data_IF_798088058971
#
_entry.id   IF_798088058971
#
_cell.length_a   1.000
_cell.length_b   1.000
_cell.length_c   1.000
_cell.angle_alpha   90.00
_cell.angle_beta   90.00
_cell.angle_gamma   90.00
#
_symmetry.space_group_name_H-M   'P 1'
#
loop_
_entity.id
_entity.type
_entity.pdbx_description
1 polymer ?
#
# COMPACT_ATOMS: atom_id res chain seq x y z
N UNK A 1 -7.62 -34.41 51.62
CA UNK A 1 -7.33 -33.14 51.94
C UNK A 1 -7.75 -32.96 50.05
N UNK A 2 -8.65 -32.47 49.88
CA UNK A 2 -9.34 -31.68 48.60
C UNK A 2 -8.55 -30.38 48.15
N UNK A 3 -8.16 -30.10 47.07
CA UNK A 3 -8.14 -29.03 46.55
C UNK A 3 -8.30 -28.96 45.16
N UNK A 4 -9.95 -28.45 44.52
CA UNK A 4 -9.10 -27.68 42.81
C UNK A 4 -10.16 -27.13 43.17
N UNK A 5 -10.59 -26.12 41.83
CA UNK A 5 -10.25 -25.80 40.98
C UNK A 5 -9.67 -23.71 40.90
N UNK A 6 -8.80 -23.64 40.20
CA UNK A 6 -8.40 -21.82 39.77
C UNK A 6 -8.82 -21.57 38.47
N UNK A 7 -9.76 -21.72 37.69
CA UNK A 7 -10.03 -20.32 37.09
C UNK A 7 -9.51 -19.47 37.10
N UNK A 8 -8.31 -19.08 35.88
CA UNK A 8 -8.30 -18.10 35.71
C UNK A 8 -8.53 -17.54 34.29
N UNK A 9 -9.49 -16.98 34.12
CA UNK A 9 -10.16 -16.38 33.11
C UNK A 9 -9.24 -15.29 32.71
N UNK A 10 -9.39 -14.83 31.39
CA UNK A 10 -9.13 -13.38 30.70
C UNK A 10 -8.20 -13.19 29.72
N UNK A 11 -8.50 -13.99 28.47
CA UNK A 11 -8.43 -12.88 27.25
C UNK A 11 -8.01 -11.54 27.56
N UNK A 12 -6.72 -11.27 26.97
CA UNK A 12 -6.65 -9.79 26.79
C UNK A 12 -5.92 -9.87 25.13
N UNK A 13 -7.23 -9.94 24.16
CA UNK A 13 -7.09 -10.24 22.78
C UNK A 13 -6.67 -8.98 22.27
N UNK A 14 -5.61 -8.22 22.46
CA UNK A 14 -5.01 -6.63 22.45
C UNK A 14 -3.92 -6.99 21.18
N UNK A 15 -4.65 -7.63 19.99
CA UNK A 15 -4.65 -7.77 18.66
C UNK A 15 -4.25 -6.35 17.92
N UNK A 16 -3.37 -5.43 18.12
CA UNK A 16 -3.33 -4.04 17.95
C UNK A 16 -3.18 -4.06 16.41
N UNK A 17 -4.64 -3.48 16.15
CA UNK A 17 -4.86 -2.97 14.62
C UNK A 17 -3.69 -1.98 14.08
N UNK A 18 -2.75 -2.78 13.72
CA UNK A 18 -1.40 -1.52 12.77
C UNK A 18 -1.72 -1.03 12.01
N UNK A 19 -2.98 -1.02 10.98
CA UNK A 19 -3.63 -0.36 9.94
C UNK A 19 -5.10 -0.22 10.06
N UNK A 20 -5.73 0.59 9.97
CA UNK A 20 -7.32 0.60 9.10
C UNK A 20 -7.20 1.24 7.57
N UNK A 21 -7.83 0.05 7.05
CA UNK A 21 -8.14 0.57 5.75
C UNK A 21 -9.42 1.67 5.42
N UNK A 22 -8.69 2.46 4.67
CA UNK A 22 -9.61 3.51 4.47
C UNK A 22 -10.96 3.50 3.16
N UNK A 23 -12.12 3.50 2.79
CA UNK A 23 -12.41 3.72 1.50
C UNK A 23 -11.85 3.92 0.38
N UNK A 24 -12.13 3.43 -0.55
CA UNK A 24 -11.13 3.69 -2.13
C UNK A 24 -9.94 3.03 -1.57
N UNK A 25 -9.60 2.43 -0.77
CA UNK A 25 -7.91 1.46 -1.08
C UNK A 25 -8.05 0.39 -1.97
N UNK A 26 -9.12 -0.03 -2.33
CA UNK A 26 -9.35 -0.92 -2.85
C UNK A 26 -9.38 -0.56 -4.32
N UNK A 27 -9.29 0.85 -5.07
CA UNK A 27 -10.06 1.36 -6.41
C UNK A 27 -11.73 1.12 -6.08
N UNK A 28 -12.37 0.70 -5.45
CA UNK A 28 -13.60 0.62 -6.01
C UNK A 28 -14.24 1.82 -5.73
N UNK A 29 -15.30 2.20 -6.37
CA UNK A 29 -16.36 3.34 -6.35
C UNK A 29 -17.74 2.46 -5.71
N UNK A 30 -18.02 3.17 -4.29
CA UNK A 30 -19.27 2.89 -3.93
C UNK A 30 -20.18 4.32 -4.42
N UNK A 31 -21.43 3.83 -5.29
CA UNK A 31 -22.39 4.79 -5.66
C UNK A 31 -22.89 5.74 -4.81
N UNK A 32 -22.96 5.30 -3.37
CA UNK A 32 -23.61 6.14 -2.18
C UNK A 32 -22.08 6.90 -1.60
N UNK A 33 -21.26 6.48 -1.71
CA UNK A 33 -19.61 7.32 -1.16
C UNK A 33 -18.95 8.54 -1.86
N UNK A 34 -19.44 8.95 -3.18
CA UNK A 34 -19.00 9.54 -4.00
C UNK A 34 -17.87 9.26 -5.20
N UNK A 35 -17.20 10.56 -5.46
CA UNK A 35 -15.75 9.99 -5.95
C UNK A 35 -14.89 10.27 -5.20
N UNK A 36 -14.08 8.88 -5.17
CA UNK A 36 -12.92 8.94 -4.58
C UNK A 36 -11.97 9.87 -4.48
N UNK A 37 -11.02 10.36 -3.66
CA UNK A 37 -10.01 11.05 -3.57
C UNK A 37 -9.06 10.90 -4.65
N UNK A 38 -8.44 11.97 -5.09
CA UNK A 38 -7.48 11.77 -5.74
C UNK A 38 -6.02 11.91 -5.14
N UNK A 39 -5.21 11.35 -5.58
CA UNK A 39 -3.41 11.49 -4.79
C UNK A 39 -3.38 12.83 -6.47
N UNK A 40 -2.19 13.87 -5.78
CA UNK A 40 -1.80 14.81 -6.19
C UNK A 40 -0.71 14.40 -7.44
N UNK A 41 -0.81 13.97 -8.87
CA UNK A 41 0.32 13.74 -9.27
C UNK A 41 1.20 14.73 -9.71
N UNK A 42 0.57 15.80 -9.50
CA UNK A 42 1.63 16.65 -9.76
C UNK A 42 3.25 16.43 -8.72
N UNK A 43 2.36 16.48 -7.44
CA UNK A 43 3.12 16.84 -6.20
C UNK A 43 4.27 14.98 -6.50
N UNK A 44 3.70 14.15 -6.72
CA UNK A 44 4.43 12.90 -7.17
C UNK A 44 5.63 12.59 -8.03
N UNK A 45 4.85 13.67 -9.21
CA UNK A 45 5.78 13.85 -10.21
C UNK A 45 7.05 15.07 -9.57
N UNK A 46 6.70 16.12 -8.68
CA UNK A 46 8.03 16.10 -8.35
C UNK A 46 8.59 16.04 -7.14
N UNK A 47 7.86 15.42 -6.58
CA UNK A 47 8.95 14.05 -5.84
C UNK A 47 9.91 13.22 -6.25
N UNK A 48 9.13 12.69 -7.41
CA UNK A 48 10.50 12.22 -8.36
C UNK A 48 11.00 12.55 -8.84
N UNK A 49 11.22 13.83 -9.34
CA UNK A 49 12.70 14.88 -9.89
C UNK A 49 13.34 14.71 -8.82
N UNK A 50 12.89 15.24 -7.29
CA UNK A 50 13.48 15.44 -6.02
C UNK A 50 14.67 14.12 -5.76
N UNK A 51 13.74 13.35 -5.60
CA UNK A 51 14.24 11.67 -5.17
C UNK A 51 15.39 11.75 -6.17
N UNK A 52 15.30 11.30 -7.87
CA UNK A 52 16.18 10.88 -8.25
C UNK A 52 17.71 12.08 -8.36
N UNK A 53 17.49 13.48 -8.22
CA UNK A 53 18.60 14.41 -7.75
C UNK A 53 19.22 14.28 -6.61
N UNK A 54 18.52 13.64 -5.37
CA UNK A 54 19.26 13.23 -3.78
C UNK A 54 20.08 12.35 -4.70
N UNK A 55 19.77 11.06 -5.25
CA UNK A 55 20.51 9.83 -5.23
C UNK A 55 21.78 10.50 -6.62
N UNK A 56 21.50 11.23 -7.44
CA UNK A 56 22.45 11.57 -8.19
C UNK A 56 21.85 10.73 -9.68
N UNK A 57 20.38 10.59 -9.75
CA UNK A 57 19.50 9.68 -10.40
C UNK A 57 18.91 10.05 -11.89
N UNK A 58 18.27 9.24 -11.94
CA UNK A 58 17.00 10.18 -13.24
C UNK A 58 15.95 9.33 -12.85
N UNK A 59 14.36 9.99 -13.62
CA UNK A 59 13.71 9.59 -13.22
C UNK A 59 13.39 8.81 -14.93
N UNK A 60 13.12 7.26 -14.63
CA UNK A 60 12.71 6.61 -15.88
C UNK A 60 11.26 7.08 -16.61
N UNK A 61 10.60 5.48 -16.67
CA UNK A 61 9.85 5.49 -17.27
C UNK A 61 8.29 6.21 -16.13
N UNK A 62 7.50 6.56 -16.34
CA UNK A 62 6.52 7.08 -15.59
C UNK A 62 4.68 6.49 -16.37
N UNK A 63 4.25 5.95 -15.87
CA UNK A 63 2.75 5.00 -16.09
C UNK A 63 1.86 5.21 -15.07
N UNK A 64 1.08 6.80 -15.31
CA UNK A 64 -0.69 7.10 -14.58
C UNK A 64 -1.37 5.71 -14.44
N UNK A 65 -1.85 5.96 -13.51
CA UNK A 65 -2.99 4.60 -13.13
C UNK A 65 -3.67 5.08 -14.56
N UNK A 66 -4.54 3.45 -14.47
CA UNK A 66 -5.10 3.36 -16.07
C UNK A 66 -6.28 2.22 -15.03
N UNK A 67 -7.53 1.99 -14.98
CA UNK A 67 -8.26 1.64 -14.67
C UNK A 67 -8.11 -0.27 -15.34
N UNK A 68 -8.17 -1.66 -14.53
CA UNK A 68 -8.35 -1.52 -13.32
C UNK A 68 -7.33 -0.87 -11.97
N UNK A 69 -5.82 -1.00 -12.63
CA UNK A 69 -4.78 -0.33 -11.50
C UNK A 69 -5.17 0.67 -10.18
N UNK A 70 -5.00 0.42 -9.27
CA UNK A 70 -4.92 1.78 -8.40
C UNK A 70 -3.33 2.06 -7.97
N UNK A 71 -3.19 2.07 -8.77
CA UNK A 71 -1.59 3.17 -8.64
C UNK A 71 -0.80 3.48 -9.77
N UNK A 72 -0.28 4.62 -9.65
CA UNK A 72 0.69 5.02 -10.61
C UNK A 72 2.19 4.68 -10.42
N UNK A 73 2.85 3.87 -11.59
CA UNK A 73 4.20 3.34 -11.19
C UNK A 73 5.32 4.33 -12.27
N UNK A 74 6.24 4.24 -11.63
CA UNK A 74 7.49 5.24 -12.00
C UNK A 74 8.62 4.21 -11.74
N UNK A 75 9.86 4.77 -12.44
CA UNK A 75 11.15 4.13 -11.65
C UNK A 75 12.11 5.36 -11.47
N UNK A 76 12.77 5.38 -10.28
CA UNK A 76 14.25 6.10 -10.49
C UNK A 76 15.30 4.83 -10.80
N UNK A 77 16.09 5.24 -11.43
CA UNK A 77 17.48 4.77 -12.30
C UNK A 77 18.59 5.50 -11.64
N UNK A 78 19.39 4.72 -10.67
CA UNK A 78 20.44 5.02 -10.29
C UNK A 78 21.75 4.47 -11.06
N UNK A 79 23.05 4.77 -10.54
CA UNK A 79 24.21 4.51 -11.10
C UNK A 79 24.05 2.50 -10.91
N UNK A 80 23.65 2.16 -10.14
CA UNK A 80 24.25 0.65 -9.60
C UNK A 80 22.93 0.34 -9.54
N UNK A 81 21.44 0.79 -9.03
CA UNK A 81 20.53 -0.04 -9.08
C UNK A 81 19.07 1.50 -9.68
N UNK A 82 18.07 0.21 -9.83
CA UNK A 82 17.07 0.87 -10.40
C UNK A 82 15.47 0.44 -9.39
N UNK A 83 14.95 1.49 -8.66
CA UNK A 83 13.74 1.05 -7.89
C UNK A 83 12.69 1.74 -8.50
N UNK A 84 11.54 0.85 -8.51
CA UNK A 84 10.03 1.14 -8.94
C UNK A 84 9.47 1.70 -7.78
N UNK A 85 8.53 2.55 -8.18
CA UNK A 85 7.88 3.61 -7.44
C UNK A 85 6.34 3.27 -7.46
N UNK A 86 5.77 3.10 -6.72
CA UNK A 86 4.08 2.89 -6.83
C UNK A 86 3.64 4.14 -6.02
N UNK A 87 2.56 4.73 -6.28
CA UNK A 87 2.24 5.75 -6.09
C UNK A 87 0.22 5.36 -5.74
N UNK A 88 -0.32 4.62 -5.00
CA UNK A 88 -1.51 4.71 -4.92
C UNK A 88 -2.22 6.14 -5.36
N UNK A 89 -3.37 5.31 -6.53
CA UNK A 89 -4.02 6.84 -7.46
C UNK A 89 -5.15 7.43 -6.31
N UNK A 90 -5.72 6.93 -4.94
CA UNK A 90 -6.65 7.61 -4.50
C UNK A 90 -6.05 8.06 -3.00
N UNK A 91 -5.18 7.55 -2.27
CA UNK A 91 -4.69 8.07 -1.87
C UNK A 91 -3.09 8.19 -1.05
N UNK A 92 -2.46 9.13 -0.52
CA UNK A 92 -0.81 9.56 -0.68
C UNK A 92 0.08 8.52 -0.12
N UNK A 93 -0.13 7.23 -0.65
CA UNK A 93 0.58 6.21 0.21
C UNK A 93 2.01 5.99 -1.14
N UNK A 94 2.82 5.82 -0.81
CA UNK A 94 3.81 5.26 -1.40
C UNK A 94 4.52 3.52 -1.32
N UNK A 95 4.80 2.51 -2.48
CA UNK A 95 5.53 1.71 -1.86
C UNK A 95 6.89 1.67 -2.46
N UNK A 96 7.61 1.00 -2.51
CA UNK A 96 8.89 0.59 -3.63
C UNK A 96 8.66 -1.28 -3.74
N UNK A 97 9.58 -1.24 -5.04
CA UNK A 97 9.21 -2.91 -5.80
C UNK A 97 10.71 -2.48 -6.42
N UNK A 98 11.27 -4.09 -6.45
CA UNK A 98 12.48 -4.53 -7.44
C UNK A 98 12.01 -4.41 -9.17
N UNK A 99 11.03 -5.22 -8.89
CA UNK A 99 10.28 -5.52 -10.53
C UNK A 99 9.12 -4.96 -11.16
N UNK A 100 8.32 -4.63 -12.22
CA UNK A 100 7.09 -3.77 -12.48
C UNK A 100 6.74 -4.81 -12.83
N UNK A 101 5.28 -4.92 -12.00
CA UNK A 101 4.34 -6.05 -12.57
C UNK A 101 3.32 -5.32 -12.40
N UNK A 102 2.12 -5.71 -13.34
CA UNK A 102 0.82 -5.53 -13.25
C UNK A 102 -0.23 -5.81 -11.81
N UNK A 103 0.36 -6.44 -10.66
CA UNK A 103 -0.40 -6.34 -9.39
C UNK A 103 0.96 -7.15 -8.58
N UNK A 104 0.94 -6.81 -7.22
CA UNK A 104 2.17 -7.08 -6.20
C UNK A 104 0.83 -7.80 -5.27
N UNK A 105 2.42 -8.69 -4.80
CA UNK A 105 1.48 -9.71 -3.79
C UNK A 105 2.78 -9.06 -2.32
N UNK A 106 3.84 -10.05 -2.42
CA UNK A 106 5.15 -9.74 -1.66
C UNK A 106 6.40 -9.38 -1.93
N UNK A 107 6.55 -8.23 -3.05
CA UNK A 107 7.98 -7.87 -3.73
C UNK A 107 8.29 -6.76 -3.70
N UNK A 108 7.48 -6.28 -2.09
CA UNK A 108 7.84 -4.31 -1.87
C UNK A 108 9.58 -4.98 -1.13
N UNK A 109 9.64 -3.48 -1.31
CA UNK A 109 11.33 -3.31 -0.57
C UNK A 109 10.78 -2.36 0.46
N UNK A 110 11.76 -2.27 1.45
CA UNK A 110 12.26 -1.67 2.12
C UNK A 110 12.07 0.09 1.59
N UNK A 111 11.64 1.13 2.07
CA UNK A 111 11.65 2.47 1.76
C UNK A 111 12.91 2.91 1.67
N UNK A 112 13.55 3.14 0.54
CA UNK A 112 15.24 3.25 0.64
C UNK A 112 15.31 4.49 1.57
N UNK A 113 16.72 5.22 1.95
CA UNK A 113 16.89 6.40 2.40
C UNK A 113 16.31 7.63 1.87
N UNK A 114 16.69 7.44 0.79
CA UNK A 114 15.96 8.94 -0.25
C UNK A 114 14.47 9.04 0.20
N UNK A 115 13.92 8.17 0.31
CA UNK A 115 12.29 7.80 0.29
C UNK A 115 11.78 9.25 0.99
N UNK A 116 12.31 9.66 2.52
CA UNK A 116 11.69 10.99 2.72
C UNK A 116 11.25 12.17 1.84
N UNK A 117 12.40 12.12 0.41
CA UNK A 117 11.53 13.23 0.07
C UNK A 117 10.18 13.03 -0.50
N UNK A 118 9.65 11.65 -0.29
CA UNK A 118 7.85 11.81 -0.94
C UNK A 118 6.94 12.03 0.54
N UNK A 119 8.11 11.80 2.05
CA UNK A 119 7.26 12.18 2.95
C UNK A 119 7.22 13.50 3.29
N UNK A 120 7.97 14.42 2.88
CA UNK A 120 8.37 15.83 3.02
C UNK A 120 7.61 16.71 1.38
N UNK A 121 7.30 15.92 0.62
CA UNK A 121 5.97 16.59 -0.42
C UNK A 121 4.55 15.66 -0.25
N UNK A 122 4.18 15.53 1.51
CA UNK A 122 3.05 14.98 1.38
C UNK A 122 2.36 13.77 1.51
N UNK A 123 3.56 12.83 1.46
CA UNK A 123 3.00 11.09 1.37
C UNK A 123 3.54 10.63 1.90
N UNK A 124 3.44 9.22 1.97
CA UNK A 124 3.63 8.16 3.11
C UNK A 124 3.96 7.23 3.07
N UNK A 125 5.75 6.69 2.73
CA UNK A 125 6.26 5.69 2.28
C UNK A 125 5.90 4.63 3.41
N UNK A 126 5.37 3.33 3.07
CA UNK A 126 4.95 2.08 3.47
C UNK A 126 6.01 1.35 3.65
N UNK A 127 5.92 1.04 4.61
CA UNK A 127 7.48 0.28 4.94
C UNK A 127 6.88 -1.68 4.30
N UNK A 128 8.05 -2.17 4.31
CA UNK A 128 7.24 -3.81 3.93
C UNK A 128 6.88 -4.01 5.07
N UNK A 129 6.95 -4.31 5.77
CA UNK A 129 6.40 -4.47 7.57
C UNK A 129 5.16 -4.40 7.65
N UNK A 130 4.45 -2.77 6.66
CA UNK A 130 3.19 -2.42 7.02
C UNK A 130 2.61 -3.60 5.52
N UNK A 131 2.99 -3.33 4.73
CA UNK A 131 2.67 -3.68 3.13
C UNK A 131 2.29 -5.43 3.11
N UNK A 132 3.55 -6.43 4.06
CA UNK A 132 3.50 -7.77 4.52
C UNK A 132 2.51 -7.92 5.62
N UNK A 133 1.51 -6.90 6.35
CA UNK A 133 0.50 -7.16 7.31
C UNK A 133 -0.74 -7.80 6.49
N UNK A 134 -0.53 -9.52 7.31
CA UNK A 134 -1.92 -10.14 7.10
C UNK A 134 -3.38 -9.69 7.26
N UNK A 135 -3.94 -9.68 6.27
CA UNK A 135 -5.46 -8.83 6.48
C UNK A 135 -6.29 -9.83 7.72
N UNK A 136 -5.97 -10.85 8.16
CA UNK A 136 -6.29 -11.17 9.66
C UNK A 136 -5.94 -9.84 10.78
N UNK A 137 -4.81 -9.19 10.00
CA UNK A 137 -4.55 -8.13 11.63
C UNK A 137 -4.86 -6.61 10.79
N UNK A 138 -5.30 -6.76 9.69
CA UNK A 138 -5.85 -5.13 9.38
C UNK A 138 -7.30 -4.89 9.17
N UNK A 139 -7.81 -3.64 9.91
CA UNK A 139 -9.05 -3.65 10.26
C UNK A 139 -9.94 -3.36 9.26
N UNK A 140 -10.47 -4.45 8.09
CA UNK A 140 -10.88 -4.09 6.82
C UNK A 140 -12.63 -4.67 6.85
N UNK A 141 -13.14 -3.57 8.25
CA UNK A 141 -14.97 -3.79 8.24
C UNK A 141 -15.11 -2.47 7.36
N UNK A 142 -14.30 -1.91 6.59
CA UNK A 142 -15.08 -0.82 5.31
C UNK A 142 -15.37 -2.05 4.06
N UNK A 143 -14.20 -3.10 3.90
CA UNK A 143 -14.62 -3.60 3.20
C UNK A 143 -15.99 -4.26 2.65
N UNK A 144 -16.60 -3.63 1.48
CA UNK A 144 -17.66 -4.71 1.03
C UNK A 144 -18.14 -6.03 0.47
N UNK A 145 -18.76 -7.17 0.53
CA UNK A 145 -19.17 -8.50 0.22
C UNK A 145 -18.49 -8.36 -1.63
N UNK A 146 -18.51 -7.32 -2.13
CA UNK A 146 -18.00 -7.47 -3.82
C UNK A 146 -16.27 -7.17 -3.54
N UNK A 147 -15.98 -6.23 -2.70
CA UNK A 147 -14.23 -6.07 -2.94
C UNK A 147 -13.82 -7.45 -2.08
N UNK A 148 -14.25 -8.29 -0.87
CA UNK A 148 -14.05 -9.47 -0.49
C UNK A 148 -14.39 -10.44 -1.09
N UNK A 149 -15.17 -10.63 -2.48
CA UNK A 149 -15.12 -11.46 -3.31
C UNK A 149 -13.91 -11.83 -4.08
N UNK A 150 -13.11 -10.38 -4.61
CA UNK A 150 -12.39 -9.92 -5.34
C UNK A 150 -11.06 -10.36 -4.60
N UNK A 151 -10.68 -10.20 -3.01
CA UNK A 151 -9.97 -10.42 -2.43
C UNK A 151 -9.23 -11.73 -2.19
N UNK A 152 -10.88 -12.64 -2.50
CA UNK A 152 -11.05 -14.37 -2.21
C UNK A 152 -10.64 -14.67 -4.02
N UNK A 153 -10.72 -14.16 -4.77
CA UNK A 153 -10.79 -14.70 -6.14
C UNK A 153 -9.16 -14.60 -6.43
N UNK A 154 -8.35 -13.26 -5.97
CA UNK A 154 -7.34 -13.16 -6.45
C UNK A 154 -6.16 -13.49 -5.40
N UNK A 155 -6.61 -14.12 -4.53
CA UNK A 155 -6.04 -15.37 -3.28
C UNK A 155 -5.40 -14.28 -2.35
N UNK A 156 -5.95 -13.08 -2.52
CA UNK A 156 -5.05 -11.96 -1.71
C UNK A 156 -4.80 -11.96 -0.04
N UNK A 157 -3.93 -12.07 0.66
CA UNK A 157 -3.89 -12.01 1.99
C UNK A 157 -3.03 -11.01 2.79
N UNK A 158 -2.54 -9.56 1.64
CA UNK A 158 -1.66 -8.90 2.67
C UNK A 158 -2.30 -7.54 2.58
N UNK A 159 -1.91 -5.88 3.11
CA UNK A 159 -2.23 -5.44 3.08
C UNK A 159 -1.96 -4.89 1.83
N UNK A 160 -0.54 -4.90 1.02
CA UNK A 160 0.15 -4.51 0.21
C UNK A 160 -0.78 -5.10 -1.41
N UNK A 161 -1.00 -6.33 -1.04
CA UNK A 161 -1.91 -6.84 -2.21
C UNK A 161 -3.26 -6.08 -2.26
N UNK A 162 -3.99 -6.35 -1.37
CA UNK A 162 -5.12 -4.83 -1.16
C UNK A 162 -4.96 -3.72 -2.10
N UNK A 163 -3.85 -2.94 -1.58
CA UNK A 163 -3.65 -0.89 -2.27
C UNK A 163 -2.68 -1.37 -3.16
N UNK A 164 -2.31 -2.22 -3.95
CA UNK A 164 -1.47 -1.96 -5.01
C UNK A 164 -1.59 -3.06 -6.08
N UNK A 165 -3.13 -3.28 -6.14
CA UNK A 165 -3.86 -4.23 -7.05
C UNK A 165 -3.98 -2.90 -8.45
N UNK A 166 -4.87 -4.54 -9.44
CA UNK A 166 -5.59 -4.26 -10.59
C UNK A 166 -6.48 -5.14 -10.97
N UNK A 167 -7.95 -5.34 -10.14
CA UNK A 167 -9.01 -6.12 -9.93
C UNK A 167 -9.86 -5.37 -10.85
N UNK A 168 -11.01 -5.94 -11.31
CA UNK A 168 -11.87 -5.63 -11.87
C UNK A 168 -13.59 -5.96 -11.24
#
# INVERSE_FOLDING_TARGET
>A
MRLAPGKMSGMSNEGKVGFTLPRGATGFIHPKDGPLPKTDLRAFRAALYTAARVVAGEVGELEEQAYPRTFHTATIITRTDEYIVLCHAHHPWIAFAQTRRDWYEEEFLAPPPWAHVFTDAGFMALSFEQLATPLSNVDTSVLTKGEWREVRYYGITTLGGVLFNAWD
#
